data_IF_344038812243
#
_entry.id   IF_344038812243
#
_cell.length_a   1.000
_cell.length_b   1.000
_cell.length_c   1.000
_cell.angle_alpha   90.00
_cell.angle_beta   90.00
_cell.angle_gamma   90.00
#
_symmetry.space_group_name_H-M   'P 1'
#
loop_
_entity.id
_entity.type
_entity.pdbx_description
1 polymer ?
#
# COMPACT_ATOMS: atom_id res chain seq x y z
N UNK A 1 -23.43 67.75 12.32
CA UNK A 1 -23.53 66.62 11.60
C UNK A 1 -22.84 65.42 11.41
N UNK A 2 -23.21 64.66 12.09
CA UNK A 2 -22.27 63.28 12.21
C UNK A 2 -22.41 62.64 10.70
N UNK A 3 -21.12 62.01 10.43
CA UNK A 3 -21.09 61.30 9.71
C UNK A 3 -20.06 59.82 9.84
N UNK A 4 -20.53 58.97 10.25
CA UNK A 4 -20.01 57.45 11.11
C UNK A 4 -19.59 56.78 9.62
N UNK A 5 -18.68 56.73 9.11
CA UNK A 5 -18.08 55.77 7.53
C UNK A 5 -17.94 54.35 8.32
N UNK A 6 -18.90 53.38 8.16
CA UNK A 6 -19.08 52.30 8.48
C UNK A 6 -18.03 51.46 7.60
N UNK A 7 -16.81 50.81 7.70
CA UNK A 7 -16.07 49.77 6.98
C UNK A 7 -16.99 48.76 6.98
N UNK A 8 -17.25 48.18 5.90
CA UNK A 8 -17.98 46.71 5.70
C UNK A 8 -16.51 45.83 5.16
N UNK A 9 -16.21 45.23 6.23
CA UNK A 9 -15.75 44.07 5.90
C UNK A 9 -16.37 42.73 5.56
N UNK A 10 -15.66 42.78 3.96
CA UNK A 10 -16.52 41.02 3.06
C UNK A 10 -15.15 40.17 3.87
N UNK A 11 -15.91 39.43 4.33
CA UNK A 11 -15.36 37.98 4.84
C UNK A 11 -15.22 36.69 3.45
N UNK A 12 -14.72 36.78 2.92
CA UNK A 12 -14.61 36.05 1.72
C UNK A 12 -14.34 34.79 2.88
N UNK A 13 -15.28 33.69 2.66
CA UNK A 13 -15.06 32.40 3.28
C UNK A 13 -14.99 31.36 1.66
N UNK A 14 -13.25 31.49 1.91
CA UNK A 14 -12.72 29.92 1.07
C UNK A 14 -13.06 29.22 1.25
N UNK A 15 -14.01 28.32 0.62
CA UNK A 15 -14.49 27.25 0.61
C UNK A 15 -13.42 26.48 -0.48
N UNK A 16 -12.59 25.73 0.46
CA UNK A 16 -11.59 24.89 -0.58
C UNK A 16 -12.45 23.64 -0.65
N UNK A 17 -12.78 23.82 -2.08
CA UNK A 17 -13.47 22.75 -2.37
C UNK A 17 -12.18 21.76 -2.69
N UNK A 18 -11.97 20.65 -2.19
CA UNK A 18 -10.83 19.47 -2.54
C UNK A 18 -11.54 18.89 -3.48
N UNK A 19 -11.13 18.93 -4.70
CA UNK A 19 -10.83 18.61 -6.13
C UNK A 19 -10.48 17.57 -5.85
N UNK A 20 -11.28 16.54 -5.87
CA UNK A 20 -10.53 14.80 -5.91
C UNK A 20 -9.41 14.34 -7.01
N UNK A 21 -8.66 14.50 -6.89
CA UNK A 21 -7.15 14.38 -7.79
C UNK A 21 -7.43 13.09 -8.97
N UNK A 22 -7.21 13.52 -9.71
CA UNK A 22 -7.82 12.92 -11.39
C UNK A 22 -6.52 12.20 -11.34
N UNK A 23 -6.75 11.18 -11.95
CA UNK A 23 -5.64 10.69 -12.81
C UNK A 23 -4.61 11.40 -13.89
N UNK A 24 -3.56 11.76 -13.80
CA UNK A 24 -2.32 11.94 -14.53
C UNK A 24 -2.60 11.89 -16.03
N UNK A 25 -2.51 12.72 -17.44
CA UNK A 25 -2.97 12.20 -18.27
C UNK A 25 -2.10 11.31 -18.77
N UNK A 26 -0.92 11.41 -18.67
CA UNK A 26 -0.12 10.64 -19.32
C UNK A 26 -0.02 9.51 -18.38
N UNK A 27 -0.60 8.88 -17.38
CA UNK A 27 -0.35 7.82 -16.79
C UNK A 27 -2.01 6.73 -17.08
N UNK A 28 -2.67 8.04 -17.27
CA UNK A 28 -4.11 7.50 -18.24
C UNK A 28 -3.84 7.04 -19.99
N UNK A 29 -2.84 7.86 -20.56
CA UNK A 29 -2.34 7.52 -21.64
C UNK A 29 -1.78 6.40 -21.37
N UNK A 30 -0.89 5.75 -20.77
CA UNK A 30 0.25 4.72 -20.61
C UNK A 30 -0.90 3.15 -20.32
N UNK A 31 -1.89 3.73 -19.53
CA UNK A 31 -2.56 2.40 -18.72
C UNK A 31 -3.55 2.28 -19.86
N UNK A 32 -4.33 2.98 -20.94
CA UNK A 32 -5.41 2.59 -21.90
C UNK A 32 -4.07 2.03 -23.19
N UNK A 33 -3.06 2.58 -23.62
CA UNK A 33 -1.72 1.65 -23.98
C UNK A 33 -1.83 0.50 -23.67
N UNK A 34 -1.47 -0.06 -22.25
CA UNK A 34 -1.17 -1.35 -22.24
C UNK A 34 -2.52 -2.30 -22.55
N UNK A 35 -3.65 -1.83 -21.75
CA UNK A 35 -4.74 -3.05 -22.19
C UNK A 35 -5.16 -2.98 -24.08
N UNK A 36 -5.40 -1.73 -24.57
CA UNK A 36 -5.14 -1.91 -25.97
C UNK A 36 -4.46 -3.25 -26.70
N UNK A 37 -2.61 -3.07 -26.47
CA UNK A 37 -2.01 -3.79 -26.60
C UNK A 37 -2.41 -5.10 -26.48
N UNK A 38 -3.02 -5.23 -25.30
CA UNK A 38 -3.34 -6.92 -24.69
C UNK A 38 -4.04 -7.48 -25.10
N UNK A 39 -4.96 -6.64 -25.27
CA UNK A 39 -6.52 -6.94 -25.75
C UNK A 39 -7.46 -6.44 -27.13
N UNK A 40 -6.58 -6.57 -27.78
CA UNK A 40 -7.17 -5.97 -29.39
C UNK A 40 -8.70 -6.43 -29.54
N UNK A 41 -9.24 -5.55 -29.81
CA UNK A 41 -10.81 -5.65 -29.89
C UNK A 41 -11.42 -6.29 -28.71
N UNK A 42 -11.21 -6.44 -27.87
CA UNK A 42 -11.71 -6.81 -26.39
C UNK A 42 -12.20 -5.52 -25.74
N UNK A 43 -13.06 -4.79 -25.93
CA UNK A 43 -13.38 -3.10 -25.52
C UNK A 43 -13.74 -3.46 -24.02
N UNK A 44 -14.82 -4.34 -23.80
CA UNK A 44 -15.24 -4.84 -22.76
C UNK A 44 -14.31 -4.98 -21.71
N UNK A 45 -12.87 -6.05 -21.65
CA UNK A 45 -12.05 -6.07 -21.20
C UNK A 45 -11.42 -5.33 -20.75
N UNK A 46 -10.86 -4.40 -21.93
CA UNK A 46 -9.81 -2.65 -21.51
C UNK A 46 -10.48 -2.20 -21.03
N UNK A 47 -12.19 -1.65 -21.10
CA UNK A 47 -12.76 -0.63 -20.11
C UNK A 47 -12.35 -0.98 -18.66
N UNK A 48 -12.96 -2.47 -18.29
CA UNK A 48 -12.83 -2.96 -17.21
C UNK A 48 -11.80 -3.18 -15.98
N UNK A 49 -10.39 -3.58 -16.95
CA UNK A 49 -9.10 -3.44 -16.51
C UNK A 49 -8.29 -2.13 -16.49
N UNK A 50 -8.54 -0.91 -17.41
CA UNK A 50 -8.28 0.26 -17.16
C UNK A 50 -8.73 1.08 -15.77
N UNK A 51 -10.22 0.48 -15.76
CA UNK A 51 -11.20 1.34 -14.36
C UNK A 51 -10.20 0.69 -13.14
N UNK A 52 -10.25 -0.45 -13.46
CA UNK A 52 -9.97 -0.90 -11.91
C UNK A 52 -8.23 -0.27 -11.45
N UNK A 53 -7.25 -0.14 -12.91
CA UNK A 53 -6.29 0.39 -12.64
C UNK A 53 -6.41 2.18 -11.89
N UNK A 54 -7.17 2.70 -12.59
CA UNK A 54 -7.57 4.38 -12.50
C UNK A 54 -7.91 4.12 -10.59
N UNK A 55 -9.07 3.03 -10.35
CA UNK A 55 -9.24 2.91 -8.78
C UNK A 55 -8.42 2.28 -7.99
N UNK A 56 -7.32 2.07 -8.18
CA UNK A 56 -6.35 1.32 -7.51
C UNK A 56 -5.27 1.88 -7.63
N UNK A 57 -4.89 3.43 -8.79
CA UNK A 57 -4.43 4.52 -8.66
C UNK A 57 -4.70 5.55 -7.35
N UNK A 58 -6.11 5.93 -7.36
CA UNK A 58 -6.69 7.04 -6.66
C UNK A 58 -7.04 6.13 -5.28
N UNK A 59 -6.88 5.21 -4.94
CA UNK A 59 -6.46 4.68 -3.58
C UNK A 59 -5.11 4.40 -3.04
N UNK A 60 -4.43 4.26 -3.84
CA UNK A 60 -2.53 4.22 -3.17
C UNK A 60 -2.67 5.58 -3.08
N UNK A 61 -2.83 6.89 -3.56
CA UNK A 61 -2.62 8.18 -3.83
C UNK A 61 -3.36 8.39 -2.16
N UNK A 62 -4.85 8.14 -1.93
CA UNK A 62 -4.93 8.63 -0.93
C UNK A 62 -4.58 7.68 0.60
N UNK A 63 -4.18 6.79 0.10
CA UNK A 63 -3.81 5.84 1.29
C UNK A 63 -2.64 6.50 1.89
N UNK A 64 -2.40 7.54 3.09
CA UNK A 64 -1.11 8.06 3.41
C UNK A 64 -1.25 7.25 5.25
N UNK A 65 -1.67 6.45 5.30
CA UNK A 65 -1.59 5.88 7.04
C UNK A 65 -2.63 4.23 6.83
N UNK A 66 -1.64 3.65 7.16
CA UNK A 66 -2.52 2.07 7.61
C UNK A 66 -2.21 1.73 9.21
N UNK A 67 -3.06 0.87 9.42
CA UNK A 67 -3.65 0.76 10.88
C UNK A 67 -1.92 -0.02 11.45
N UNK A 68 -1.28 0.23 12.49
CA UNK A 68 -0.25 -0.21 13.08
C UNK A 68 0.57 -0.33 12.00
N UNK A 69 0.70 0.25 11.64
CA UNK A 69 1.84 0.25 10.26
C UNK A 69 2.78 1.56 10.19
N UNK A 70 3.88 2.39 10.12
CA UNK A 70 4.62 3.65 10.30
C UNK A 70 4.37 3.90 8.89
N UNK A 71 4.27 5.34 8.87
CA UNK A 71 3.87 6.07 7.55
C UNK A 71 5.68 5.74 6.85
N UNK A 72 6.76 5.84 7.42
CA UNK A 72 7.79 5.59 6.78
C UNK A 72 8.07 4.23 5.68
N UNK A 73 7.44 3.15 6.87
CA UNK A 73 7.20 1.59 6.40
C UNK A 73 6.23 1.46 5.40
N UNK A 74 5.06 2.32 5.31
CA UNK A 74 3.94 2.31 4.09
C UNK A 74 4.39 3.15 3.08
N UNK A 75 5.29 4.14 2.80
CA UNK A 75 5.88 4.74 1.88
C UNK A 75 6.97 4.01 1.05
N UNK A 76 7.83 2.97 2.23
CA UNK A 76 8.91 2.19 0.91
C UNK A 76 8.14 1.11 0.91
N UNK A 77 7.00 0.80 1.30
CA UNK A 77 6.11 -0.63 0.24
C UNK A 77 5.69 -0.08 -0.93
N UNK A 78 4.92 1.49 -1.01
CA UNK A 78 5.03 2.12 -2.23
C UNK A 78 5.87 2.33 -3.26
N UNK A 79 6.83 2.70 -2.76
CA UNK A 79 8.05 2.95 -3.40
C UNK A 79 8.79 1.86 -4.46
N UNK A 80 8.93 0.80 -3.67
CA UNK A 80 9.14 -0.74 -4.03
C UNK A 80 8.49 -1.35 -5.20
N UNK A 81 7.03 -0.91 -4.60
CA UNK A 81 6.18 -1.70 -6.06
C UNK A 81 6.00 -0.44 -6.48
N UNK A 82 5.99 0.67 -7.03
CA UNK A 82 6.14 1.67 -7.87
C UNK A 82 6.87 1.01 -9.04
N UNK A 83 8.27 1.36 -8.36
CA UNK A 83 9.90 0.77 -9.15
C UNK A 83 9.22 -0.75 -9.99
N UNK A 84 9.31 -2.10 -8.98
CA UNK A 84 8.54 -3.25 -9.40
C UNK A 84 7.60 -3.05 -10.50
N UNK A 85 6.52 -2.55 -10.46
CA UNK A 85 4.95 -2.83 -11.46
C UNK A 85 4.37 -1.40 -12.05
N UNK A 86 5.52 -0.61 -12.55
CA UNK A 86 5.10 0.65 -12.99
C UNK A 86 3.74 0.81 -13.42
N UNK A 87 2.82 1.30 -13.50
CA UNK A 87 1.28 1.72 -14.30
C UNK A 87 0.61 0.15 -13.94
N UNK A 88 1.35 -0.68 -12.92
CA UNK A 88 0.26 -1.67 -12.63
C UNK A 88 -0.31 -1.51 -11.00
N UNK A 89 -1.19 -0.36 -10.94
CA UNK A 89 -1.51 0.00 -9.88
C UNK A 89 -2.39 -1.36 -9.22
N UNK A 90 -2.89 -2.12 -10.02
CA UNK A 90 -4.07 -3.16 -9.03
C UNK A 90 -3.17 -4.18 -8.32
N UNK A 91 -1.85 -4.38 -8.66
CA UNK A 91 -1.11 -5.08 -8.52
C UNK A 91 -0.48 -4.85 -7.54
N UNK A 92 0.47 -2.95 -7.80
CA UNK A 92 0.80 -2.26 -6.49
C UNK A 92 -0.07 -2.09 -5.17
N UNK A 93 -1.66 -2.40 -5.35
CA UNK A 93 -2.12 -1.72 -4.26
C UNK A 93 -2.28 -3.25 -3.45
N UNK A 94 -2.48 -4.13 -4.08
CA UNK A 94 -2.62 -5.89 -3.50
C UNK A 94 -1.33 -5.79 -2.89
N UNK A 95 -0.09 -5.86 -3.46
CA UNK A 95 1.13 -6.44 -2.44
C UNK A 95 1.68 -5.20 -1.59
N UNK A 96 1.32 -3.91 -1.87
CA UNK A 96 1.47 -2.85 -0.40
C UNK A 96 0.47 -3.98 0.70
N UNK A 97 -0.98 -4.34 -0.11
CA UNK A 97 -1.97 -4.51 1.32
C UNK A 97 -1.25 -5.73 1.79
N UNK A 98 -0.70 -6.53 1.50
CA UNK A 98 -0.13 -8.18 2.19
C UNK A 98 1.52 -7.62 2.77
N UNK A 99 2.12 -6.38 2.09
CA UNK A 99 3.61 -6.28 3.21
C UNK A 99 2.75 -5.47 4.12
N UNK A 100 1.83 -5.04 4.51
CA UNK A 100 1.02 -4.32 5.78
C UNK A 100 0.36 -5.56 6.67
N UNK A 101 -0.52 -6.17 6.34
CA UNK A 101 -0.76 -7.60 6.86
C UNK A 101 0.13 -8.05 7.62
N UNK A 102 1.57 -8.63 6.77
CA UNK A 102 2.60 -9.25 7.18
C UNK A 102 3.20 -8.48 8.14
N UNK A 103 3.71 -7.16 8.12
CA UNK A 103 4.24 -6.48 8.55
C UNK A 103 3.27 -6.10 10.34
N UNK A 104 2.21 -6.29 10.12
CA UNK A 104 1.14 -5.93 11.14
C UNK A 104 1.64 -7.71 12.06
N UNK A 105 0.52 -8.64 11.36
CA UNK A 105 1.21 -10.17 11.78
C UNK A 105 2.67 -10.26 12.23
N UNK A 106 3.68 -9.45 12.05
CA UNK A 106 4.90 -9.99 12.64
C UNK A 106 5.48 -8.92 13.90
N UNK A 107 5.10 -7.78 14.03
CA UNK A 107 4.53 -7.23 15.01
C UNK A 107 4.03 -8.07 15.74
N UNK A 108 2.74 -8.68 16.17
CA UNK A 108 2.32 -9.48 17.16
C UNK A 108 2.80 -10.78 17.47
N UNK A 109 3.19 -11.47 16.61
CA UNK A 109 3.62 -12.79 16.27
C UNK A 109 5.20 -12.87 17.25
N UNK A 110 5.03 -13.12 18.31
CA UNK A 110 5.90 -13.19 19.56
C UNK A 110 5.92 -14.34 20.50
N UNK A 111 5.62 -15.70 20.31
CA UNK A 111 5.59 -16.88 20.55
C UNK A 111 4.35 -18.02 20.12
N UNK A 112 4.68 -18.78 19.90
CA UNK A 112 4.30 -20.55 19.50
C UNK A 112 4.37 -21.67 20.54
N UNK A 113 2.99 -22.09 21.07
CA UNK A 113 2.85 -22.78 21.43
C UNK A 113 3.75 -24.03 21.77
N UNK A 114 5.06 -24.66 22.10
CA UNK A 114 5.98 -25.73 21.98
C UNK A 114 6.78 -25.60 21.11
N UNK A 115 7.67 -23.90 21.40
CA UNK A 115 8.58 -23.32 20.63
C UNK A 115 9.09 -22.43 21.54
N UNK A 116 10.34 -22.70 22.20
CA UNK A 116 11.28 -21.56 23.07
C UNK A 116 11.07 -20.07 22.25
N UNK A 117 10.64 -18.93 23.46
CA UNK A 117 10.15 -18.01 22.84
C UNK A 117 12.02 -17.07 22.09
N UNK A 118 13.07 -17.53 22.41
CA UNK A 118 14.01 -17.37 21.74
C UNK A 118 14.30 -17.75 19.97
N UNK A 119 13.79 -18.82 20.09
CA UNK A 119 14.03 -19.30 18.38
C UNK A 119 12.78 -18.08 17.65
N UNK A 120 11.50 -18.11 17.86
CA UNK A 120 11.02 -17.18 17.09
C UNK A 120 11.78 -15.51 17.30
N UNK A 121 12.33 -15.17 17.94
CA UNK A 121 12.86 -13.97 18.28
C UNK A 121 14.24 -13.79 17.38
N UNK A 122 14.96 -15.25 17.16
CA UNK A 122 16.34 -15.43 16.65
C UNK A 122 15.78 -15.50 14.79
N UNK A 123 14.88 -16.06 14.61
CA UNK A 123 14.21 -16.15 13.30
C UNK A 123 13.30 -15.09 12.82
N UNK A 124 13.26 -14.32 13.93
CA UNK A 124 12.65 -12.75 12.81
C UNK A 124 13.95 -11.96 13.36
N UNK A 125 14.79 -11.92 13.78
CA UNK A 125 16.21 -11.28 13.52
C UNK A 125 16.58 -11.52 12.13
N UNK A 126 16.83 -12.82 12.14
CA UNK A 126 17.25 -13.49 10.78
C UNK A 126 16.73 -13.24 9.64
N UNK A 127 15.62 -13.16 9.50
CA UNK A 127 15.01 -12.45 8.25
C UNK A 127 14.17 -11.40 8.32
N UNK A 128 14.89 -10.35 9.26
CA UNK A 128 14.74 -9.24 9.11
C UNK A 128 15.62 -8.74 8.43
N UNK A 129 16.98 -9.24 8.99
CA UNK A 129 18.11 -8.50 8.48
C UNK A 129 18.37 -9.04 6.63
N UNK A 130 17.60 -10.55 6.46
CA UNK A 130 17.86 -11.18 4.96
C UNK A 130 17.27 -10.70 3.95
N UNK A 131 15.93 -9.71 4.34
CA UNK A 131 14.94 -9.32 3.88
C UNK A 131 14.45 -8.15 3.94
N UNK A 132 15.29 -7.37 3.98
CA UNK A 132 14.58 -5.97 4.45
C UNK A 132 13.50 -5.77 3.59
N UNK A 133 12.30 -5.14 4.38
CA UNK A 133 10.95 -4.76 3.91
C UNK A 133 10.13 -5.48 3.27
N UNK A 134 10.44 -6.76 2.92
CA UNK A 134 9.94 -8.17 2.29
C UNK A 134 9.07 -8.80 3.21
N UNK A 135 8.09 -8.31 4.16
CA UNK A 135 7.71 -8.54 5.43
C UNK A 135 6.99 -10.28 5.13
N UNK A 136 6.25 -10.12 3.96
CA UNK A 136 5.47 -11.55 3.37
C UNK A 136 6.33 -12.66 3.21
N UNK A 137 7.35 -12.33 2.43
CA UNK A 137 8.47 -13.42 2.75
C UNK A 137 9.15 -13.77 4.14
N UNK A 138 9.13 -12.68 5.04
CA UNK A 138 9.82 -12.71 6.88
C UNK A 138 8.54 -13.88 7.12
N UNK A 139 7.18 -13.47 6.85
CA UNK A 139 6.42 -14.12 7.78
C UNK A 139 6.49 -15.81 7.15
N UNK A 140 5.99 -16.04 6.23
CA UNK A 140 6.12 -17.40 5.49
C UNK A 140 7.37 -18.46 6.11
N UNK A 141 8.83 -17.48 6.11
CA UNK A 141 10.03 -18.06 6.65
C UNK A 141 9.98 -18.20 7.66
N UNK A 142 9.26 -17.16 8.84
CA UNK A 142 9.57 -17.93 10.27
C UNK A 142 8.52 -19.02 10.07
N UNK A 143 7.07 -18.72 9.77
CA UNK A 143 6.14 -19.72 10.00
C UNK A 143 6.12 -21.22 9.70
N UNK A 144 7.58 -21.52 8.57
CA UNK A 144 7.88 -22.62 7.87
C UNK A 144 9.06 -23.68 8.97
N UNK A 145 9.89 -22.11 9.38
CA UNK A 145 10.58 -23.04 10.33
C UNK A 145 10.38 -23.36 12.08
N UNK A 146 9.25 -22.23 12.27
CA UNK A 146 8.25 -22.52 13.52
C UNK A 146 7.62 -24.47 13.15
N UNK A 147 7.52 -24.45 12.13
CA UNK A 147 6.57 -25.73 12.01
C UNK A 147 7.28 -26.57 11.92
N UNK A 148 8.37 -26.59 11.31
CA UNK A 148 9.52 -27.73 10.94
C UNK A 148 10.19 -27.46 12.84
N UNK A 149 10.55 -27.15 13.53
CA UNK A 149 10.67 -26.81 14.82
C UNK A 149 9.93 -28.01 15.30
N UNK A 150 8.61 -27.71 15.38
CA UNK A 150 7.54 -28.52 15.91
C UNK A 150 7.15 -29.70 15.79
N UNK A 151 7.58 -29.90 14.03
CA UNK A 151 7.15 -31.71 13.46
C UNK A 151 8.96 -32.55 14.33
N UNK A 152 10.19 -31.58 14.31
CA UNK A 152 11.34 -31.91 14.85
C UNK A 152 10.97 -32.45 16.43
N UNK A 153 10.41 -31.84 16.71
CA UNK A 153 10.48 -31.94 18.65
C UNK A 153 9.42 -32.38 19.05
N UNK A 154 8.58 -33.06 18.27
CA UNK A 154 7.19 -34.18 18.92
C UNK A 154 7.82 -34.87 19.39
#
# INVERSE_FOLDING_TARGET
MRKIFACLALITLVTSSALAQSVPADVEQRIRQIYADKYPGNFSMQKVLINDQFDSYKFIQRWNSEYNVSREILYKFKEIYDQKYPYNFSMQKVLIQDQCDSYRFLLSYTSETGVPKSVVTDLKQKYARKYPYNFSMQKVLIQDQVKSYLDLNR
#
